data_IF_311660563651
#
_entry.id   IF_311660563651
#
_cell.length_a   1.000
_cell.length_b   1.000
_cell.length_c   1.000
_cell.angle_alpha   90.00
_cell.angle_beta   90.00
_cell.angle_gamma   90.00
#
_symmetry.space_group_name_H-M   'P 1'
#
loop_
_entity.id
_entity.type
_entity.pdbx_description
1 polymer ?
#
# COMPACT_ATOMS: atom_id res chain seq x y z
N UNK A 1 34.68 -8.28 3.46
CA UNK A 1 34.87 -8.91 1.95
C UNK A 1 34.63 -8.86 0.29
N UNK A 2 33.08 -7.81 0.58
CA UNK A 2 32.39 -7.63 -0.94
C UNK A 2 33.55 -6.11 -1.10
N UNK A 3 34.08 -5.43 -0.35
CA UNK A 3 35.08 -4.02 -0.05
C UNK A 3 36.13 -4.12 -1.41
N UNK A 4 36.28 -5.44 -1.79
CA UNK A 4 37.79 -6.12 -2.62
C UNK A 4 37.38 -6.03 -3.79
N UNK A 5 36.63 -6.03 -4.41
CA UNK A 5 36.87 -7.49 -6.06
C UNK A 5 36.12 -5.98 -6.94
N UNK A 6 36.10 -4.71 -6.68
CA UNK A 6 35.45 -3.44 -7.31
C UNK A 6 36.07 -2.50 -7.31
N UNK A 7 37.20 -2.17 -7.71
CA UNK A 7 37.43 -0.76 -8.13
C UNK A 7 37.84 -0.77 -9.71
N UNK A 8 36.60 0.15 -9.73
CA UNK A 8 36.52 0.05 -11.04
C UNK A 8 35.03 1.52 -11.29
N UNK A 9 35.15 2.65 -10.66
CA UNK A 9 34.15 3.54 -10.56
C UNK A 9 33.38 3.75 -9.55
N UNK A 10 32.59 4.46 -8.74
CA UNK A 10 31.96 4.61 -7.08
C UNK A 10 30.52 4.93 -8.20
N UNK A 11 29.75 3.38 -7.81
CA UNK A 11 28.19 3.73 -8.63
C UNK A 11 27.88 4.63 -7.70
N UNK A 12 27.04 5.36 -8.33
CA UNK A 12 26.10 6.89 -7.47
C UNK A 12 24.57 5.95 -7.71
N UNK A 13 23.96 5.31 -6.78
CA UNK A 13 22.56 5.35 -6.53
C UNK A 13 21.88 6.57 -6.39
N UNK A 14 21.00 6.94 -7.09
CA UNK A 14 20.01 8.14 -8.03
C UNK A 14 19.54 8.42 -5.99
N UNK A 15 18.63 7.05 -5.75
CA UNK A 15 18.22 7.44 -4.11
C UNK A 15 19.17 6.19 -3.45
N UNK A 16 19.50 6.80 -2.18
CA UNK A 16 20.67 6.08 -1.17
C UNK A 16 19.19 5.21 -0.32
N UNK A 17 18.31 5.47 0.20
CA UNK A 17 17.21 5.34 0.74
C UNK A 17 16.08 4.69 -0.13
N UNK A 18 16.11 3.19 -0.56
CA UNK A 18 15.49 2.62 -1.29
C UNK A 18 13.61 2.83 -0.75
N UNK A 19 13.85 2.87 0.66
CA UNK A 19 12.36 3.27 1.11
C UNK A 19 11.61 4.38 0.41
N UNK A 20 12.36 5.43 0.60
CA UNK A 20 11.51 6.39 -0.38
C UNK A 20 10.93 5.68 -1.74
N UNK A 21 11.52 4.88 -2.41
CA UNK A 21 10.79 4.51 -3.84
C UNK A 21 9.84 3.73 -3.64
N UNK A 22 10.06 2.59 -2.80
CA UNK A 22 9.39 1.86 -2.07
C UNK A 22 7.82 2.73 -1.85
N UNK A 23 7.98 3.50 -0.77
CA UNK A 23 6.36 4.11 -0.28
C UNK A 23 5.89 4.90 -1.75
N UNK A 24 6.63 5.35 -2.43
CA UNK A 24 6.01 6.15 -4.06
C UNK A 24 5.23 4.76 -4.39
N UNK A 25 5.68 4.32 -4.73
CA UNK A 25 5.14 2.86 -5.31
C UNK A 25 3.84 2.34 -4.91
N UNK A 26 4.15 2.41 -3.22
CA UNK A 26 2.83 2.17 -2.38
C UNK A 26 2.06 3.06 -2.22
N UNK A 27 2.15 3.97 -2.30
CA UNK A 27 1.48 5.09 -2.75
C UNK A 27 0.22 5.35 -3.46
N UNK A 28 1.14 4.47 -4.84
CA UNK A 28 0.38 4.61 -5.84
C UNK A 28 -0.86 3.49 -5.91
N UNK A 29 -0.62 2.62 -5.05
CA UNK A 29 -1.72 1.54 -5.07
C UNK A 29 -3.26 1.97 -4.76
N UNK A 30 -4.21 1.74 -5.29
CA UNK A 30 -5.63 2.54 -4.39
C UNK A 30 -6.13 1.55 -3.53
N UNK A 31 -6.71 2.65 -2.67
CA UNK A 31 -7.40 2.36 -1.62
C UNK A 31 -8.89 1.48 -1.59
N UNK A 32 -9.42 0.30 -1.05
CA UNK A 32 -9.75 -0.59 -1.20
C UNK A 32 -10.89 -0.19 0.17
N UNK A 33 -12.13 0.61 -0.10
CA UNK A 33 -12.48 1.30 0.82
C UNK A 33 -14.29 1.22 0.85
N UNK A 34 -14.64 -0.17 -0.67
CA UNK A 34 -15.80 -0.31 -1.01
C UNK A 34 -15.63 -1.84 -1.97
N UNK A 35 -16.33 -2.28 -1.90
CA UNK A 35 -15.85 -3.27 -3.14
C UNK A 35 -15.86 -3.19 -4.64
N UNK A 36 -17.30 -1.83 -4.96
CA UNK A 36 -16.76 -0.89 -6.03
C UNK A 36 -15.67 -0.59 -6.18
N UNK A 37 -14.51 -0.49 -5.30
CA UNK A 37 -12.94 0.28 -5.63
C UNK A 37 -12.03 -1.29 -6.02
N UNK A 38 -12.56 -2.50 -5.89
CA UNK A 38 -11.54 -3.48 -6.65
C UNK A 38 -10.90 -3.68 -7.95
N UNK A 39 -12.25 -3.30 -8.50
CA UNK A 39 -11.83 -2.81 -10.39
C UNK A 39 -10.57 -2.33 -10.36
N UNK A 40 -10.67 -1.27 -9.70
CA UNK A 40 -9.85 -0.08 -10.14
C UNK A 40 -7.76 -0.47 -9.38
N UNK A 41 -7.96 -1.49 -8.22
CA UNK A 41 -7.07 -2.12 -7.66
C UNK A 41 -6.70 -3.07 -8.73
N UNK A 42 -7.62 -4.23 -9.30
CA UNK A 42 -7.12 -4.67 -10.12
C UNK A 42 -6.43 -4.18 -11.25
N UNK A 43 -6.91 -3.35 -11.99
CA UNK A 43 -6.47 -2.39 -13.05
C UNK A 43 -5.05 -1.76 -13.19
N UNK A 44 -4.70 -1.84 -11.59
CA UNK A 44 -3.64 -1.34 -11.09
C UNK A 44 -2.47 -2.66 -11.86
N UNK A 45 -2.68 -3.26 -11.16
CA UNK A 45 -1.74 -4.68 -11.01
C UNK A 45 -1.77 -5.89 -12.40
N UNK A 46 -0.42 -5.88 -13.14
CA UNK A 46 -0.95 -6.56 -14.49
C UNK A 46 -0.86 -8.14 -13.34
N UNK A 47 -0.66 -8.19 -12.38
CA UNK A 47 -1.59 -10.10 -11.94
C UNK A 47 -1.84 -10.04 -10.71
N UNK A 48 -2.68 -10.23 -10.07
CA UNK A 48 -3.44 -10.36 -9.08
C UNK A 48 -3.35 -11.41 -8.01
N UNK A 49 -2.90 -11.13 -6.88
CA UNK A 49 -3.38 -12.71 -6.45
C UNK A 49 -4.67 -12.60 -5.36
N UNK A 50 -5.58 -13.16 -5.43
CA UNK A 50 -7.23 -13.36 -5.09
C UNK A 50 -7.36 -13.89 -3.95
N UNK A 51 -6.25 -14.49 -3.44
CA UNK A 51 -6.48 -15.53 -2.44
C UNK A 51 -5.53 -16.02 -1.78
N UNK A 52 -4.16 -15.02 -1.41
CA UNK A 52 -3.48 -15.27 -0.69
C UNK A 52 -3.11 -13.49 -0.03
N UNK A 53 -2.75 -12.77 1.18
CA UNK A 53 -2.25 -12.05 1.66
C UNK A 53 -0.76 -11.99 0.69
N UNK A 54 -0.97 -10.95 -0.23
CA UNK A 54 0.79 -10.65 -0.76
C UNK A 54 0.48 -9.35 -1.88
N UNK A 55 1.81 -8.44 -1.89
CA UNK A 55 1.98 -6.96 -2.50
C UNK A 55 0.80 -6.97 -2.96
N UNK A 56 0.59 -7.86 -4.32
CA UNK A 56 -0.70 -7.59 -5.34
C UNK A 56 -1.94 -8.18 -5.26
N UNK A 57 -2.65 -8.57 -3.97
CA UNK A 57 -3.43 -9.07 -3.06
C UNK A 57 -4.04 -7.55 -2.85
N UNK A 58 -5.42 -7.54 -3.01
CA UNK A 58 -6.55 -6.43 -2.47
C UNK A 58 -6.57 -6.53 -0.83
N UNK A 59 -6.20 -8.05 0.07
CA UNK A 59 -6.05 -8.00 1.70
C UNK A 59 -5.43 -6.96 2.22
N UNK A 60 -3.81 -6.87 2.06
CA UNK A 60 -3.61 -5.51 2.32
C UNK A 60 -3.80 -3.86 2.42
N UNK A 61 -4.45 -3.96 1.88
CA UNK A 61 -5.61 -2.59 1.14
C UNK A 61 -6.44 -2.14 1.86
N UNK A 62 -7.59 -3.40 2.39
CA UNK A 62 -8.57 -2.96 2.91
C UNK A 62 -8.86 -3.76 4.56
N UNK A 63 -9.51 -3.19 5.19
CA UNK A 63 -10.18 -3.19 6.64
C UNK A 63 -11.48 -4.38 6.18
N UNK A 64 -12.14 -4.35 4.95
CA UNK A 64 -13.44 -4.90 4.67
C UNK A 64 -13.30 -6.64 4.54
N UNK A 65 -14.21 -7.39 4.61
CA UNK A 65 -14.08 -8.80 4.02
C UNK A 65 -14.78 -9.07 3.16
N UNK A 66 -13.57 -8.95 1.81
CA UNK A 66 -14.12 -8.58 0.44
C UNK A 66 -14.00 -10.00 -0.02
N UNK A 67 -13.83 -11.39 0.58
CA UNK A 67 -13.76 -12.76 -0.08
C UNK A 67 -14.60 -13.15 -1.25
N UNK A 68 -16.44 -12.45 -0.78
CA UNK A 68 -17.34 -12.57 -1.30
C UNK A 68 -17.23 -12.02 -2.41
N UNK A 69 -16.90 -10.60 -2.55
CA UNK A 69 -16.78 -9.48 -3.35
C UNK A 69 -15.32 -9.79 -4.59
N UNK A 70 -14.61 -10.58 -3.99
CA UNK A 70 -13.43 -10.97 -5.27
C UNK A 70 -14.29 -12.57 -5.73
N UNK A 71 -15.27 -13.51 -5.04
CA UNK A 71 -15.38 -14.16 -5.91
C UNK A 71 -16.24 -13.75 -6.93
N UNK A 72 -17.18 -13.26 -6.66
CA UNK A 72 -18.16 -12.24 -7.74
C UNK A 72 -16.99 -11.59 -8.91
N UNK A 73 -16.36 -11.21 -8.71
CA UNK A 73 -15.29 -10.53 -9.82
C UNK A 73 -15.09 -11.54 -10.52
N UNK A 74 -14.14 -12.63 -9.82
CA UNK A 74 -14.06 -13.66 -10.59
C UNK A 74 -14.72 -14.52 -11.71
N UNK A 75 -16.34 -14.69 -10.80
CA UNK A 75 -17.30 -15.03 -11.83
C UNK A 75 -17.97 -14.07 -12.68
N UNK A 76 -18.26 -12.96 -12.45
CA UNK A 76 -18.29 -11.95 -13.36
C UNK A 76 -17.08 -11.50 -14.57
N UNK A 77 -16.22 -12.28 -14.70
CA UNK A 77 -15.06 -11.94 -15.73
C UNK A 77 -14.50 -10.49 -15.41
N UNK A 78 -14.78 -9.37 -13.91
CA UNK A 78 -13.79 -8.63 -13.86
C UNK A 78 -12.09 -8.87 -13.67
N UNK A 79 -11.83 -10.01 -12.95
CA UNK A 79 -10.65 -10.77 -13.07
C UNK A 79 -10.95 -12.01 -13.70
N UNK A 80 -9.99 -12.53 -14.02
CA UNK A 80 -9.79 -13.61 -15.27
C UNK A 80 -8.35 -14.29 -15.04
N UNK A 81 -8.43 -15.93 -15.29
CA UNK A 81 -7.14 -16.35 -14.96
C UNK A 81 -6.33 -16.46 -16.45
N UNK A 82 -4.68 -16.58 -16.66
CA UNK A 82 -4.07 -16.24 -17.63
C UNK A 82 -3.08 -17.27 -17.26
N UNK A 83 -2.39 -17.71 -17.99
CA UNK A 83 -0.75 -18.64 -18.23
C UNK A 83 0.04 -18.16 -18.54
N UNK A 84 1.03 -18.14 -17.41
CA UNK A 84 2.66 -17.62 -18.55
C UNK A 84 3.36 -18.70 -18.23
N UNK A 85 4.32 -18.71 -16.94
CA UNK A 85 4.67 -19.67 -16.36
C UNK A 85 3.95 -20.66 -15.39
N UNK A 86 2.81 -20.05 -15.27
CA UNK A 86 1.54 -20.88 -14.52
C UNK A 86 0.35 -20.05 -14.10
N UNK A 87 -0.68 -20.71 -13.84
CA UNK A 87 -1.82 -19.85 -13.84
C UNK A 87 -2.31 -18.71 -12.56
N UNK A 88 -2.35 -17.48 -13.14
CA UNK A 88 -2.44 -16.35 -12.78
C UNK A 88 -3.60 -15.89 -12.40
N UNK A 89 -3.90 -14.54 -11.79
CA UNK A 89 -4.93 -13.77 -12.56
C UNK A 89 -5.16 -12.57 -12.76
N UNK A 90 -5.49 -11.90 -13.43
CA UNK A 90 -5.58 -10.28 -14.38
C UNK A 90 -6.52 -9.77 -14.26
N UNK A 91 -6.60 -8.30 -14.54
CA UNK A 91 -8.15 -7.77 -14.61
C UNK A 91 -8.30 -7.95 -16.32
N UNK A 92 -9.58 -8.25 -16.36
CA UNK A 92 -9.94 -8.51 -18.15
C UNK A 92 -9.19 -7.83 -18.99
N UNK A 93 -9.12 -6.35 -18.97
CA UNK A 93 -8.38 -5.07 -19.66
C UNK A 93 -7.00 -5.66 -20.49
N UNK A 94 -6.08 -6.75 -19.42
CA UNK A 94 -4.80 -7.01 -19.87
C UNK A 94 -5.20 -8.29 -20.41
N UNK A 95 -6.11 -9.00 -20.53
CA UNK A 95 -6.11 -10.46 -21.22
C UNK A 95 -5.65 -10.74 -22.23
N UNK A 96 -6.25 -9.65 -23.11
CA UNK A 96 -5.64 -10.08 -24.41
C UNK A 96 -4.26 -9.25 -25.06
N UNK A 97 -3.84 -9.08 -23.96
CA UNK A 97 -2.13 -8.78 -23.75
C UNK A 97 -1.61 -9.31 -23.54
N UNK A 98 -2.00 -10.18 -22.67
CA UNK A 98 -0.64 -11.28 -21.69
C UNK A 98 -1.57 -12.96 -23.06
N UNK A 99 -2.85 -13.09 -23.81
CA UNK A 99 -2.95 -13.71 -24.54
C UNK A 99 -1.55 -13.68 -25.45
N UNK A 100 -1.93 -12.65 -26.45
CA UNK A 100 -1.00 -12.75 -27.25
C UNK A 100 0.49 -13.03 -27.17
N UNK A 101 0.92 -12.30 -25.69
CA UNK A 101 2.58 -12.56 -25.51
C UNK A 101 2.92 -14.55 -24.89
N UNK A 102 1.63 -15.13 -24.43
CA UNK A 102 1.87 -16.15 -23.43
C UNK A 102 1.07 -17.21 -24.52
N UNK A 103 0.37 -17.28 -25.37
CA UNK A 103 -0.53 -18.02 -25.93
C UNK A 103 0.02 -19.48 -26.40
N UNK A 104 0.55 -20.65 -26.09
CA UNK A 104 0.75 -21.29 -26.53
C UNK A 104 0.12 -21.94 -27.34
N UNK A 105 1.28 -22.35 -29.08
CA UNK A 105 0.96 -23.21 -29.69
C UNK A 105 0.87 -24.90 -29.60
N UNK A 106 -0.23 -25.71 -29.45
CA UNK A 106 -0.47 -27.14 -28.84
C UNK A 106 -1.37 -27.70 -30.38
N UNK A 107 -0.80 -29.31 -30.44
CA UNK A 107 -1.50 -30.15 -30.74
C UNK A 107 -2.35 -30.76 -29.72
N UNK A 108 -3.31 -30.77 -30.03
CA UNK A 108 -4.54 -31.54 -29.27
C UNK A 108 -4.53 -33.50 -29.29
N UNK A 109 -4.27 -33.70 -28.09
CA UNK A 109 -4.40 -35.18 -28.40
C UNK A 109 -5.84 -36.15 -27.60
N UNK A 110 -6.25 -36.91 -27.32
CA UNK A 110 -7.34 -37.48 -27.14
C UNK A 110 -8.18 -37.34 -25.99
N UNK A 111 -6.68 -37.14 -24.89
CA UNK A 111 -7.37 -36.81 -23.39
C UNK A 111 -7.50 -35.32 -23.15
N UNK A 112 -6.63 -34.28 -23.98
CA UNK A 112 -6.58 -33.54 -23.96
C UNK A 112 -8.29 -32.95 -24.94
N UNK A 113 -8.82 -33.62 -25.77
CA UNK A 113 -9.98 -33.26 -25.92
C UNK A 113 -11.70 -34.08 -24.82
N UNK A 114 -10.89 -34.17 -24.21
CA UNK A 114 -11.79 -35.41 -23.54
C UNK A 114 -12.04 -34.38 -22.04
N UNK A 115 -10.65 -33.74 -21.69
CA UNK A 115 -10.54 -32.98 -20.83
C UNK A 115 -11.12 -31.87 -20.80
N UNK A 116 -11.06 -31.40 -22.24
CA UNK A 116 -11.73 -29.96 -22.53
C UNK A 116 -13.18 -29.89 -22.32
N UNK A 117 -13.77 -31.15 -23.07
CA UNK A 117 -14.76 -31.24 -23.66
C UNK A 117 -15.87 -30.99 -21.68
N UNK A 118 -15.01 -32.01 -20.45
CA UNK A 118 -15.50 -31.97 -19.35
C UNK A 118 -15.88 -30.74 -18.35
N UNK A 119 -14.89 -29.83 -19.12
CA UNK A 119 -14.86 -28.40 -18.60
C UNK A 119 -16.16 -27.82 -18.92
N UNK A 120 -16.63 -27.56 -17.77
CA UNK A 120 -18.00 -26.97 -17.53
C UNK A 120 -18.35 -26.45 -15.90
N UNK A 121 -17.97 -25.57 -15.87
CA UNK A 121 -17.49 -25.20 -14.31
C UNK A 121 -18.11 -26.48 -12.91
N UNK A 122 -16.99 -27.26 -13.45
CA UNK A 122 -16.09 -28.30 -13.26
C UNK A 122 -15.07 -28.20 -12.04
N UNK A 123 -14.42 -29.14 -11.01
CA UNK A 123 -13.55 -29.10 -10.08
C UNK A 123 -12.54 -30.08 -11.33
N UNK A 124 -11.42 -30.37 -10.72
CA UNK A 124 -10.38 -31.15 -11.18
C UNK A 124 -10.81 -32.59 -10.90
N UNK A 125 -11.16 -32.79 -9.62
CA UNK A 125 -11.95 -34.18 -9.51
C UNK A 125 -13.41 -35.04 -9.94
N UNK A 126 -14.26 -33.84 -10.29
CA UNK A 126 -15.05 -34.39 -11.35
C UNK A 126 -14.57 -34.39 -12.39
N UNK A 127 -14.01 -33.51 -13.31
CA UNK A 127 -13.22 -33.93 -14.47
C UNK A 127 -12.59 -35.28 -14.19
N UNK A 128 -11.99 -35.52 -13.58
CA UNK A 128 -11.25 -37.07 -13.18
C UNK A 128 -12.27 -38.19 -13.51
N UNK A 129 -13.62 -37.68 -12.63
CA UNK A 129 -14.65 -38.60 -12.88
C UNK A 129 -15.22 -38.62 -14.03
N UNK A 130 -15.69 -37.94 -14.50
CA UNK A 130 -15.98 -37.68 -15.87
C UNK A 130 -15.19 -38.45 -17.02
N UNK A 131 -14.12 -38.00 -17.49
CA UNK A 131 -13.00 -38.44 -17.91
C UNK A 131 -12.27 -39.73 -18.34
N UNK A 132 -12.17 -40.32 -17.28
CA UNK A 132 -12.33 -41.72 -16.85
C UNK A 132 -10.91 -41.93 -16.64
N UNK A 133 -9.95 -40.79 -16.42
CA UNK A 133 -8.16 -40.51 -16.95
C UNK A 133 -8.22 -40.52 -14.97
N UNK A 134 -6.58 -41.11 -15.25
CA UNK A 134 -6.12 -40.64 -13.95
C UNK A 134 -5.60 -39.20 -13.76
N UNK A 135 -5.41 -38.83 -12.23
CA UNK A 135 -5.15 -37.98 -11.95
C UNK A 135 -3.86 -36.95 -12.51
N UNK A 136 -2.95 -37.33 -12.73
CA UNK A 136 -1.89 -36.73 -13.84
C UNK A 136 -1.87 -36.74 -15.01
N UNK A 137 -2.72 -37.29 -15.73
CA UNK A 137 -2.91 -36.94 -17.10
C UNK A 137 -3.97 -36.00 -17.35
N UNK A 138 -4.91 -35.89 -16.46
CA UNK A 138 -6.01 -34.68 -16.06
C UNK A 138 -5.24 -33.41 -15.42
N UNK A 139 -4.16 -33.43 -14.82
CA UNK A 139 -3.41 -32.12 -14.19
C UNK A 139 -2.68 -32.05 -15.68
N UNK A 140 -1.80 -32.48 -16.24
CA UNK A 140 -1.23 -32.32 -17.25
C UNK A 140 -2.24 -31.94 -19.05
N UNK A 141 -3.44 -32.84 -18.98
CA UNK A 141 -4.09 -31.90 -19.94
C UNK A 141 -4.68 -30.43 -19.53
N UNK A 142 -5.30 -30.43 -18.53
CA UNK A 142 -5.81 -28.92 -18.09
C UNK A 142 -4.43 -28.08 -17.88
N UNK A 143 -2.88 -28.10 -17.48
CA UNK A 143 -1.71 -27.42 -17.48
C UNK A 143 -2.03 -26.58 -19.22
N UNK A 144 -1.56 -28.17 -20.18
CA UNK A 144 -1.97 -27.84 -21.64
C UNK A 144 -2.84 -26.95 -21.93
N UNK A 145 -4.22 -27.13 -21.85
CA UNK A 145 -4.98 -26.47 -22.26
C UNK A 145 -5.09 -24.98 -21.85
N UNK A 146 -4.62 -24.89 -20.69
CA UNK A 146 -4.36 -23.67 -19.68
C UNK A 146 -3.38 -22.55 -20.56
N UNK A 147 -2.06 -23.30 -21.06
CA UNK A 147 -0.88 -22.54 -21.84
C UNK A 147 -1.78 -21.97 -23.01
N UNK A 148 -2.43 -22.80 -23.87
CA UNK A 148 -3.22 -22.74 -25.33
C UNK A 148 -4.28 -21.60 -24.79
N UNK A 149 -4.55 -20.86 -23.71
CA UNK A 149 -5.85 -20.20 -23.53
C UNK A 149 -7.22 -21.10 -24.07
N UNK A 150 -6.89 -22.51 -23.96
CA UNK A 150 -8.54 -23.32 -24.60
C UNK A 150 -9.17 -23.84 -22.92
N UNK A 151 -8.80 -23.50 -22.12
CA UNK A 151 -9.36 -23.34 -20.53
C UNK A 151 -9.03 -22.26 -20.14
N UNK A 152 -10.07 -21.79 -18.52
CA UNK A 152 -10.03 -20.80 -17.68
C UNK A 152 -10.12 -21.09 -16.42
N UNK A 153 -9.94 -20.76 -15.11
CA UNK A 153 -10.61 -21.01 -14.22
C UNK A 153 -11.53 -20.13 -13.76
N UNK A 154 -12.42 -20.54 -12.87
CA UNK A 154 -13.35 -19.72 -11.86
C UNK A 154 -13.40 -20.29 -10.84
N UNK A 155 -14.20 -19.30 -9.26
CA UNK A 155 -14.16 -19.98 -8.80
C UNK A 155 -15.82 -20.39 -8.15
N UNK A 156 -16.01 -21.88 -7.72
CA UNK A 156 -17.35 -22.27 -7.47
C UNK A 156 -17.65 -22.41 -6.10
N UNK A 157 -18.30 -21.74 -4.94
CA UNK A 157 -17.73 -22.06 -3.29
C UNK A 157 -16.49 -22.49 -2.76
N UNK A 158 -15.85 -21.65 -3.23
CA UNK A 158 -14.26 -21.40 -2.44
C UNK A 158 -13.20 -22.52 -3.51
N UNK A 159 -13.61 -23.14 -4.42
CA UNK A 159 -13.34 -23.93 -4.90
C UNK A 159 -12.82 -23.72 -6.70
N UNK A 160 -11.67 -24.42 -7.42
CA UNK A 160 -11.32 -23.95 -8.38
C UNK A 160 -12.14 -24.94 -9.09
N UNK A 161 -13.02 -24.47 -10.18
CA UNK A 161 -13.75 -25.09 -11.35
C UNK A 161 -13.10 -24.41 -12.31
N UNK A 162 -13.00 -25.62 -13.52
CA UNK A 162 -12.57 -25.25 -15.05
C UNK A 162 -13.67 -25.12 -15.95
N UNK A 163 -13.72 -23.94 -17.06
CA UNK A 163 -14.28 -23.84 -17.85
C UNK A 163 -14.14 -24.05 -19.32
N UNK A 164 -14.46 -24.42 -20.24
CA UNK A 164 -13.76 -23.85 -21.71
C UNK A 164 -13.88 -22.18 -21.82
N UNK A 165 -12.87 -22.03 -22.61
CA UNK A 165 -12.79 -20.66 -22.90
C UNK A 165 -13.23 -19.97 -23.90
N UNK A 166 -14.43 -18.84 -23.27
CA UNK A 166 -15.42 -18.13 -23.98
C UNK A 166 -14.82 -16.84 -24.42
N UNK A 167 -13.70 -16.67 -24.01
CA UNK A 167 -13.18 -14.82 -24.15
C UNK A 167 -13.00 -15.35 -25.87
N UNK A 168 -13.38 -13.69 -26.50
CA UNK A 168 -13.26 -13.05 -27.30
C UNK A 168 -11.62 -12.96 -27.78
N UNK A 169 -10.92 -13.74 -28.61
CA UNK A 169 -9.92 -13.63 -28.97
C UNK A 169 -9.67 -12.48 -30.04
N UNK A 170 -8.99 -11.10 -29.17
CA UNK A 170 -8.46 -9.89 -30.12
C UNK A 170 -7.54 -9.79 -30.46
N UNK A 171 -6.87 -10.18 -31.68
CA UNK A 171 -5.20 -10.18 -32.39
C UNK A 171 -5.04 -8.34 -31.56
N UNK A 172 -3.98 -8.65 -31.20
CA UNK A 172 -3.13 -7.80 -30.57
C UNK A 172 -1.74 -7.57 -31.70
N UNK A 173 -1.07 -6.69 -31.86
CA UNK A 173 0.39 -6.85 -32.07
C UNK A 173 1.34 -7.10 -30.49
N UNK A 174 2.10 -8.01 -31.16
CA UNK A 174 2.93 -8.73 -30.24
C UNK A 174 4.07 -7.86 -29.54
N UNK A 175 4.71 -6.83 -30.31
CA UNK A 175 5.54 -5.97 -29.71
C UNK A 175 4.54 -4.66 -28.83
N UNK A 176 3.76 -4.08 -29.48
CA UNK A 176 2.97 -3.03 -28.77
C UNK A 176 2.51 -3.97 -27.35
N UNK A 177 2.07 -5.47 -27.75
CA UNK A 177 1.32 -6.13 -26.05
C UNK A 177 2.58 -6.16 -25.22
N UNK A 178 3.77 -6.54 -25.62
CA UNK A 178 5.10 -6.51 -24.65
C UNK A 178 4.77 -5.38 -24.24
N UNK A 179 5.18 -4.05 -25.18
CA UNK A 179 5.20 -2.79 -24.04
C UNK A 179 4.89 -2.30 -23.11
N UNK A 180 3.06 -2.72 -23.48
CA UNK A 180 1.88 -2.36 -22.55
C UNK A 180 2.09 -3.39 -21.83
N UNK A 181 2.57 -4.48 -21.16
CA UNK A 181 2.71 -5.64 -20.18
C UNK A 181 3.71 -4.56 -19.45
N UNK A 182 5.12 -4.44 -19.94
CA UNK A 182 6.35 -3.57 -19.66
C UNK A 182 5.69 -2.61 -18.55
N UNK A 183 5.36 -1.43 -19.47
CA UNK A 183 4.58 -0.35 -18.87
C UNK A 183 3.30 -0.77 -17.58
N UNK A 184 2.98 -1.63 -17.90
CA UNK A 184 2.05 -2.03 -16.66
C UNK A 184 2.63 -2.74 -15.61
N UNK A 185 3.89 -3.46 -15.56
CA UNK A 185 4.61 -4.20 -14.13
C UNK A 185 5.09 -2.53 -13.87
N UNK A 186 6.15 -1.74 -14.80
CA UNK A 186 7.24 -1.26 -13.99
C UNK A 186 6.19 -0.16 -13.09
N UNK A 187 4.79 0.49 -13.97
CA UNK A 187 3.93 1.24 -12.89
C UNK A 187 3.62 1.29 -11.69
N UNK A 188 3.32 -0.34 -11.45
CA UNK A 188 2.89 -0.92 -10.26
C UNK A 188 3.99 -1.48 -9.98
N UNK A 189 5.07 -1.98 -10.29
CA UNK A 189 5.79 -2.33 -9.45
C UNK A 189 7.59 -2.00 -9.42
N UNK A 190 7.82 -0.94 -10.09
CA UNK A 190 9.36 -0.21 -10.51
C UNK A 190 9.76 0.19 -9.49
N UNK A 191 11.23 0.25 -9.29
CA UNK A 191 12.00 0.15 -10.08
C UNK A 191 11.90 -1.19 -10.28
N UNK A 192 12.53 -2.25 -11.61
CA UNK A 192 12.57 -3.63 -11.48
C UNK A 192 13.91 -3.46 -12.03
N UNK A 193 15.10 -4.77 -12.12
CA UNK A 193 16.13 -5.28 -12.62
C UNK A 193 15.44 -6.22 -13.83
N UNK A 194 16.16 -6.11 -14.93
CA UNK A 194 16.22 -7.18 -16.17
C UNK A 194 15.74 -8.46 -15.71
N UNK A 195 16.39 -9.10 -14.91
CA UNK A 195 16.13 -10.04 -13.86
C UNK A 195 14.60 -10.53 -13.51
N UNK A 196 14.74 -9.47 -12.48
CA UNK A 196 12.98 -9.56 -12.14
C UNK A 196 11.85 -8.85 -12.74
N UNK A 197 12.07 -8.11 -13.99
CA UNK A 197 11.16 -8.32 -15.26
C UNK A 197 11.63 -9.40 -16.11
N UNK A 198 11.80 -10.34 -16.27
CA UNK A 198 11.98 -11.52 -16.61
C UNK A 198 11.55 -12.49 -16.20
N UNK A 199 11.27 -12.75 -14.75
CA UNK A 199 10.51 -13.60 -13.54
C UNK A 199 9.35 -13.37 -14.14
N UNK A 200 8.66 -12.18 -14.23
CA UNK A 200 7.40 -11.66 -13.94
C UNK A 200 6.88 -11.97 -15.16
N UNK A 201 7.52 -11.52 -16.49
CA UNK A 201 7.20 -11.88 -17.69
C UNK A 201 7.88 -12.67 -18.49
N UNK A 202 7.75 -14.28 -18.58
CA UNK A 202 8.55 -15.17 -18.76
C UNK A 202 9.36 -15.18 -20.32
N UNK A 203 9.53 -13.97 -20.92
CA UNK A 203 9.42 -13.47 -22.59
C UNK A 203 11.53 -14.37 -22.64
N UNK A 204 11.60 -14.55 -24.52
CA UNK A 204 12.94 -14.36 -24.41
C UNK A 204 13.64 -13.59 -24.62
N UNK A 205 14.82 -13.69 -23.53
CA UNK A 205 15.31 -12.59 -23.11
C UNK A 205 15.66 -11.50 -24.04
N UNK A 206 16.53 -11.90 -25.35
CA UNK A 206 16.67 -10.98 -26.57
C UNK A 206 15.37 -10.43 -26.96
N UNK A 207 14.38 -10.91 -26.92
CA UNK A 207 12.77 -10.10 -27.37
C UNK A 207 13.09 -9.26 -26.39
N UNK A 208 12.95 -9.59 -25.46
CA UNK A 208 12.62 -8.71 -23.86
C UNK A 208 13.51 -7.29 -24.03
N UNK A 209 14.78 -7.47 -24.03
CA UNK A 209 15.45 -6.56 -24.05
C UNK A 209 16.10 -5.44 -24.84
N UNK A 210 14.97 -6.05 -26.79
CA UNK A 210 15.13 -5.33 -27.50
C UNK A 210 14.35 -4.37 -27.64
N UNK A 211 12.66 -4.82 -26.82
CA UNK A 211 11.57 -3.86 -26.31
C UNK A 211 11.84 -3.00 -25.16
N UNK A 212 12.71 -3.22 -24.34
CA UNK A 212 12.99 -2.20 -22.96
C UNK A 212 14.08 -1.54 -23.85
N UNK A 213 14.83 -1.49 -24.53
CA UNK A 213 15.81 -0.39 -25.50
C UNK A 213 15.24 0.15 -25.87
N UNK A 214 14.51 -0.20 -26.85
CA UNK A 214 13.58 0.62 -27.94
C UNK A 214 12.50 1.61 -26.44
N UNK A 215 12.39 1.07 -25.90
CA UNK A 215 11.68 2.45 -24.58
C UNK A 215 12.34 3.09 -24.03
N UNK A 216 13.38 3.00 -23.48
CA UNK A 216 14.46 3.77 -23.46
C UNK A 216 14.63 4.48 -24.14
N UNK A 217 15.13 4.62 -25.40
CA UNK A 217 15.48 5.11 -26.57
C UNK A 217 14.03 6.23 -27.04
N UNK A 218 12.73 5.86 -26.80
CA UNK A 218 11.84 6.54 -27.30
C UNK A 218 11.58 7.37 -25.80
N UNK A 219 12.48 7.26 -24.69
CA UNK A 219 12.39 7.70 -23.51
C UNK A 219 10.86 7.50 -23.02
N UNK A 220 10.65 6.35 -22.75
CA UNK A 220 9.24 5.71 -22.27
C UNK A 220 9.68 5.36 -20.95
N UNK A 221 10.97 5.23 -21.04
CA UNK A 221 11.81 4.12 -19.48
C UNK A 221 13.25 4.59 -19.09
N UNK A 222 13.74 4.97 -18.06
CA UNK A 222 14.87 5.59 -17.35
C UNK A 222 15.36 4.18 -16.76
N UNK A 223 16.70 4.08 -17.61
CA UNK A 223 17.69 2.63 -16.77
C UNK A 223 19.11 3.31 -16.30
N UNK A 224 18.70 2.93 -15.09
CA UNK A 224 19.49 3.67 -13.99
C UNK A 224 19.99 2.58 -12.80
N UNK A 225 20.61 3.29 -12.17
CA UNK A 225 21.16 2.73 -10.53
C UNK A 225 20.49 3.62 -10.03
N UNK A 226 19.06 3.25 -9.74
CA UNK A 226 17.78 3.97 -8.93
C UNK A 226 17.62 3.99 -7.40
N UNK A 227 18.07 2.31 -6.95
CA UNK A 227 17.78 2.22 -5.96
C UNK A 227 19.32 1.42 -5.38
N UNK A 228 19.80 1.31 -4.21
CA UNK A 228 21.14 0.30 -3.78
C UNK A 228 21.12 -0.91 -4.14
N UNK A 229 20.86 -1.53 -5.31
CA UNK A 229 20.67 -2.89 -5.80
C UNK A 229 21.96 -2.93 -6.81
N UNK A 230 22.95 -3.35 -7.10
CA UNK A 230 23.98 -3.50 -7.58
C UNK A 230 23.93 -3.84 -9.09
N UNK A 231 22.70 -3.37 -10.05
CA UNK A 231 22.14 -3.44 -10.98
C UNK A 231 21.30 -2.17 -11.58
N UNK A 232 21.60 -1.98 -13.07
CA UNK A 232 20.44 -0.89 -13.51
C UNK A 232 19.38 -1.67 -13.25
N UNK A 233 18.25 -0.52 -13.13
CA UNK A 233 17.07 -1.28 -13.04
C UNK A 233 16.10 0.21 -13.85
N UNK A 234 15.31 -0.46 -14.54
CA UNK A 234 14.33 -0.08 -15.61
C UNK A 234 13.08 0.76 -14.42
N UNK A 235 12.71 1.84 -15.34
CA UNK A 235 11.57 2.40 -14.67
C UNK A 235 11.19 3.75 -15.35
N UNK A 236 9.56 3.70 -15.23
CA UNK A 236 8.90 4.88 -16.26
C UNK A 236 8.91 6.40 -16.00
N UNK A 237 9.54 6.89 -17.41
CA UNK A 237 10.26 8.12 -17.34
C UNK A 237 9.84 8.88 -16.37
N UNK A 238 8.36 8.80 -16.63
CA UNK A 238 7.30 10.01 -15.30
C UNK A 238 7.00 9.73 -13.90
N UNK A 239 7.64 8.58 -13.84
CA UNK A 239 7.72 7.85 -12.54
C UNK A 239 9.59 7.87 -11.90
N UNK A 240 10.13 8.28 -12.30
CA UNK A 240 11.34 8.73 -12.10
C UNK A 240 11.38 10.67 -12.07
N UNK A 241 10.68 11.07 -13.09
CA UNK A 241 11.09 12.72 -12.50
C UNK A 241 9.67 13.05 -11.89
N UNK A 242 8.59 12.20 -11.09
CA UNK A 242 7.82 12.71 -10.12
C UNK A 242 9.33 12.18 -8.81
N UNK A 243 9.89 11.27 -8.78
CA UNK A 243 10.42 10.53 -7.82
C UNK A 243 11.69 12.07 -7.41
N UNK A 244 11.85 12.18 -8.65
CA UNK A 244 13.38 13.44 -8.42
C UNK A 244 12.36 14.47 -7.73
N UNK A 245 11.91 15.01 -8.38
CA UNK A 245 10.80 17.05 -8.31
C UNK A 245 10.43 16.24 -6.96
N UNK A 246 9.58 15.25 -6.23
CA UNK A 246 9.66 14.69 -4.66
C UNK A 246 10.63 14.42 -4.27
N UNK A 247 12.04 13.63 -4.99
CA UNK A 247 13.19 13.84 -3.93
C UNK A 247 13.61 14.85 -3.62
N UNK A 248 14.16 15.95 -4.87
CA UNK A 248 14.89 17.23 -4.12
C UNK A 248 13.53 18.17 -3.62
N UNK A 249 12.13 17.95 -3.24
CA UNK A 249 11.33 18.52 -2.13
C UNK A 249 11.05 17.54 -1.08
N UNK A 250 12.34 17.82 -0.32
CA UNK A 250 12.22 17.08 0.92
C UNK A 250 10.84 17.42 2.22
N UNK A 251 10.27 16.34 1.51
CA UNK A 251 8.58 16.56 2.65
C UNK A 251 9.47 16.48 4.25
N UNK A 252 10.39 15.96 4.33
CA UNK A 252 11.20 15.83 6.05
C UNK A 252 11.93 16.85 6.14
N UNK A 253 12.93 17.53 5.30
CA UNK A 253 13.35 18.72 5.53
C UNK A 253 12.28 19.87 5.27
N UNK A 254 11.41 19.95 4.44
CA UNK A 254 10.48 21.12 4.20
C UNK A 254 9.54 20.89 5.82
N UNK A 255 9.38 19.97 6.15
CA UNK A 255 8.71 19.64 7.71
C UNK A 255 10.05 20.04 9.09
N UNK A 256 11.34 19.89 8.47
CA UNK A 256 12.13 20.00 9.40
C UNK A 256 12.87 21.85 9.45
N UNK A 257 12.61 22.32 8.33
CA UNK A 257 12.59 23.57 8.27
C UNK A 257 11.37 24.14 8.40
N UNK A 258 10.36 24.22 7.96
CA UNK A 258 8.99 24.59 8.70
C UNK A 258 9.19 24.39 10.44
N UNK A 259 9.55 22.99 10.96
CA UNK A 259 9.39 23.23 12.35
C UNK A 259 10.78 23.75 12.75
N UNK A 260 12.07 24.29 12.00
CA UNK A 260 12.94 24.88 12.21
C UNK A 260 12.64 26.55 12.02
N UNK A 261 12.08 27.05 11.36
CA UNK A 261 11.15 28.37 11.04
C UNK A 261 10.59 29.37 11.71
N UNK A 262 10.79 30.35 12.29
CA UNK A 262 9.63 31.15 13.18
C UNK A 262 8.07 30.83 12.63
N UNK A 263 7.41 31.50 13.18
CA UNK A 263 5.67 31.74 13.23
C UNK A 263 5.76 33.19 12.89
N UNK A 264 4.30 33.86 12.08
CA UNK A 264 4.45 35.18 12.11
C UNK A 264 3.80 35.79 13.30
N UNK A 265 2.75 34.99 13.31
CA UNK A 265 2.13 35.20 14.75
C UNK A 265 1.73 33.93 15.73
N UNK A 266 0.94 34.22 16.61
CA UNK A 266 0.61 32.83 17.83
C UNK A 266 -0.59 31.71 17.26
N UNK A 267 -1.64 32.26 15.94
CA UNK A 267 -1.77 31.44 15.61
C UNK A 267 -1.46 30.80 14.93
N UNK A 268 -0.49 30.68 14.12
CA UNK A 268 0.80 30.44 13.29
C UNK A 268 1.67 29.09 14.12
N UNK A 269 2.02 30.15 15.03
CA UNK A 269 2.22 29.21 15.71
C UNK A 269 2.10 27.69 16.25
N UNK A 270 0.58 27.86 17.06
CA UNK A 270 -0.41 26.89 17.55
C UNK A 270 -0.33 25.71 16.72
N UNK A 271 -0.42 26.23 14.87
CA UNK A 271 -0.89 25.19 14.09
C UNK A 271 0.11 24.90 13.53
N UNK A 272 1.16 25.27 14.04
CA UNK A 272 2.47 24.65 13.71
C UNK A 272 3.32 23.95 14.06
N UNK A 273 3.64 23.96 15.47
CA UNK A 273 4.27 23.71 16.49
C UNK A 273 3.13 22.46 17.72
N UNK A 274 2.26 22.91 17.79
CA UNK A 274 0.77 22.29 18.30
C UNK A 274 1.24 22.55 20.46
N UNK A 275 2.39 22.99 20.47
CA UNK A 275 2.86 23.19 22.14
C UNK A 275 3.87 24.19 21.93
N UNK A 276 3.91 24.61 23.48
CA UNK A 276 4.85 25.76 24.18
C UNK A 276 5.61 25.26 25.28
N UNK A 277 6.46 25.49 25.81
CA UNK A 277 6.87 25.08 26.85
C UNK A 277 6.43 26.27 28.21
N UNK A 278 6.87 27.32 27.48
CA UNK A 278 6.43 28.84 28.11
C UNK A 278 6.36 29.87 27.15
N UNK A 279 6.22 31.17 27.70
CA UNK A 279 6.08 32.40 27.09
C UNK A 279 7.05 32.60 26.20
N UNK A 280 8.98 32.39 26.84
CA UNK A 280 9.76 32.65 26.04
C UNK A 280 9.70 31.88 24.45
N UNK A 281 9.53 30.48 25.06
CA UNK A 281 8.96 29.63 23.87
C UNK A 281 8.40 30.01 22.41
N UNK A 282 7.46 30.58 23.61
CA UNK A 282 6.53 31.32 22.07
C UNK A 282 7.37 32.83 21.44
N UNK A 283 7.71 33.74 22.23
CA UNK A 283 8.19 34.92 21.88
C UNK A 283 9.39 34.38 20.70
N UNK A 284 10.16 33.12 21.51
CA UNK A 284 12.05 32.71 20.59
C UNK A 284 11.24 32.80 19.12
N UNK A 285 10.05 32.17 18.94
CA UNK A 285 10.04 31.58 17.36
C UNK A 285 8.97 31.70 16.70
N UNK A 286 7.87 33.37 17.48
CA UNK A 286 6.89 34.18 17.15
C UNK A 286 7.64 35.04 16.48
N UNK A 287 7.74 36.17 15.03
CA UNK A 287 7.91 37.22 14.36
C UNK A 287 7.11 38.29 15.35
N UNK A 288 5.96 38.23 15.06
CA UNK A 288 4.96 38.75 15.96
C UNK A 288 4.28 39.02 17.63
N UNK A 289 4.77 38.16 18.17
CA UNK A 289 4.55 37.81 19.31
C UNK A 289 3.17 38.87 19.93
N UNK A 290 2.26 38.39 20.45
CA UNK A 290 1.22 39.27 21.62
C UNK A 290 0.69 38.35 22.50
N UNK A 291 1.00 39.11 23.85
CA UNK A 291 0.32 38.21 24.67
C UNK A 291 -1.07 38.22 25.23
N UNK A 292 -2.00 39.25 24.38
CA UNK A 292 -3.11 39.66 24.68
C UNK A 292 -3.58 38.72 23.81
N UNK A 293 -3.16 37.92 22.58
CA UNK A 293 -3.58 37.20 21.57
C UNK A 293 -3.56 35.81 22.28
N UNK A 294 -2.38 35.66 22.81
CA UNK A 294 -2.62 34.21 23.93
C UNK A 294 -3.79 34.19 24.95
N UNK A 295 -3.69 35.20 25.58
CA UNK A 295 -4.94 35.51 26.62
C UNK A 295 -6.14 35.11 25.88
N UNK A 296 -6.52 35.44 24.22
CA UNK A 296 -7.48 35.55 23.69
C UNK A 296 -7.71 33.77 23.45
N UNK A 297 -6.87 33.38 23.15
CA UNK A 297 -7.10 31.86 22.98
C UNK A 297 -7.34 31.09 23.63
N UNK A 298 -6.82 31.59 24.83
CA UNK A 298 -7.04 30.80 26.19
C UNK A 298 -8.51 30.74 26.34
N UNK A 299 -8.77 31.68 26.56
CA UNK A 299 -10.50 32.29 27.02
C UNK A 299 -11.32 31.55 25.70
N UNK A 300 -10.78 31.34 24.24
CA UNK A 300 -11.87 30.63 23.98
C UNK A 300 -11.87 29.11 23.18
N UNK A 301 -10.46 28.96 23.69
CA UNK A 301 -10.26 27.60 24.11
C UNK A 301 -9.91 26.46 23.16
N UNK A 302 -8.93 27.77 22.20
CA UNK A 302 -8.25 27.07 20.90
C UNK A 302 -6.83 26.78 21.46
N UNK A 303 -6.23 27.12 22.62
CA UNK A 303 -5.29 26.69 23.32
C UNK A 303 -5.78 26.19 24.81
N UNK A 304 -4.71 25.47 25.33
CA UNK A 304 -4.75 25.42 26.99
C UNK A 304 -3.57 25.47 27.39
N UNK A 305 -3.53 26.11 28.61
CA UNK A 305 -2.23 26.22 29.16
C UNK A 305 -2.44 25.18 30.67
N UNK A 306 -1.90 24.03 30.82
CA UNK A 306 -1.60 23.08 31.34
C UNK A 306 -0.52 22.23 31.38
N UNK A 307 -0.87 21.33 31.89
CA UNK A 307 0.55 20.29 32.19
C UNK A 307 0.50 18.97 30.95
N UNK A 308 0.50 19.49 29.96
CA UNK A 308 0.48 18.48 28.94
C UNK A 308 1.48 18.01 28.17
N UNK A 309 2.97 18.44 28.79
CA UNK A 309 4.38 17.67 28.28
C UNK A 309 5.07 17.58 29.63
N UNK A 310 5.57 16.04 29.80
CA UNK A 310 6.43 15.79 30.87
C UNK A 310 6.13 16.45 31.99
N UNK A 311 4.83 16.39 32.52
CA UNK A 311 4.37 16.86 33.90
C UNK A 311 4.48 18.67 33.97
N UNK A 312 5.45 19.09 32.57
CA UNK A 312 5.55 20.74 33.09
C UNK A 312 4.33 21.56 32.71
N UNK A 313 4.05 22.99 33.16
CA UNK A 313 3.31 23.50 32.59
C UNK A 313 3.52 24.20 30.84
N UNK A 314 2.57 24.17 30.40
CA UNK A 314 2.67 24.38 28.81
C UNK A 314 1.84 24.80 28.48
N UNK A 315 2.09 25.41 27.10
CA UNK A 315 0.86 25.48 25.98
C UNK A 315 0.59 24.65 24.90
N UNK A 316 -0.61 24.41 24.84
CA UNK A 316 -0.86 23.19 23.73
C UNK A 316 -2.54 23.40 22.89
N UNK A 317 -2.39 23.10 21.79
CA UNK A 317 -3.07 23.43 20.53
C UNK A 317 -4.38 22.69 21.02
N UNK A 318 -5.84 23.06 21.18
CA UNK A 318 -6.70 21.93 21.50
C UNK A 318 -6.47 20.70 20.61
N UNK A 319 -6.36 21.12 18.88
CA UNK A 319 -6.21 20.01 18.50
C UNK A 319 -5.12 18.40 18.77
N UNK A 320 -4.01 19.15 19.12
CA UNK A 320 -3.12 18.52 19.81
C UNK A 320 -3.43 17.62 20.76
N UNK A 321 -4.39 18.40 22.03
CA UNK A 321 -4.77 17.76 23.32
C UNK A 321 -5.70 16.36 22.44
N UNK A 322 -6.47 16.42 21.34
CA UNK A 322 -7.45 15.54 21.15
C UNK A 322 -7.21 14.69 20.41
N UNK A 323 -5.90 14.78 19.64
CA UNK A 323 -4.81 13.74 18.97
C UNK A 323 -3.88 13.17 19.96
N UNK A 324 -3.86 13.56 20.79
CA UNK A 324 -2.85 13.07 21.99
C UNK A 324 -4.21 12.25 22.91
N UNK A 325 -5.19 12.29 23.02
CA UNK A 325 -6.44 12.12 23.65
C UNK A 325 -6.86 10.42 23.00
N UNK A 326 -6.57 10.80 21.50
CA UNK A 326 -7.36 9.76 20.69
C UNK A 326 -6.14 8.61 20.60
N UNK A 327 -5.50 8.71 20.37
CA UNK A 327 -3.98 7.78 20.47
C UNK A 327 -3.64 6.87 21.70
N UNK A 328 -5.12 6.69 22.76
CA UNK A 328 -4.43 6.43 23.96
C UNK A 328 -5.01 5.25 23.55
N UNK A 329 -4.77 3.91 24.11
CA UNK A 329 -5.08 2.52 23.59
C UNK A 329 -5.52 1.93 25.42
N UNK A 330 -5.40 2.34 26.62
CA UNK A 330 -6.83 2.32 27.51
C UNK A 330 -7.12 2.91 27.62
N UNK A 331 -9.06 2.30 28.20
CA UNK A 331 -9.77 3.33 28.52
C UNK A 331 -9.41 3.52 29.71
N UNK A 332 -9.89 4.19 30.30
CA UNK A 332 -9.76 5.02 31.96
C UNK A 332 -10.63 4.20 32.83
N UNK A 333 -10.09 3.23 33.78
CA UNK A 333 -10.71 2.33 35.05
C UNK A 333 -11.76 3.46 35.69
N UNK A 334 -12.29 2.84 36.44
CA UNK A 334 -13.45 3.08 37.17
C UNK A 334 -12.95 4.23 38.28
N UNK A 335 -11.80 4.18 38.91
CA UNK A 335 -11.21 5.40 39.82
C UNK A 335 -10.76 6.83 38.76
N UNK A 336 -10.36 6.71 38.07
CA UNK A 336 -9.80 7.55 37.13
C UNK A 336 -11.57 8.51 36.30
N UNK A 337 -12.63 7.30 36.21
CA UNK A 337 -13.78 8.04 35.97
C UNK A 337 -14.08 9.13 36.78
N UNK A 338 -13.90 8.40 37.88
CA UNK A 338 -14.63 9.08 39.37
C UNK A 338 -14.21 10.40 39.52
N UNK A 339 -12.69 10.47 39.52
CA UNK A 339 -11.65 11.25 39.36
C UNK A 339 -12.09 12.30 38.42
N UNK A 340 -12.08 12.18 36.88
CA UNK A 340 -12.32 13.05 36.14
C UNK A 340 -13.95 13.87 36.21
N UNK A 341 -15.24 12.95 36.95
CA UNK A 341 -16.39 13.47 37.27
C UNK A 341 -16.50 14.41 38.46
N UNK A 342 -15.70 13.85 39.58
CA UNK A 342 -15.12 14.89 40.83
C UNK A 342 -14.86 16.15 40.40
N UNK A 343 -14.19 16.43 39.48
CA UNK A 343 -13.53 17.47 38.93
C UNK A 343 -14.70 18.06 37.93
N UNK A 344 -15.18 17.62 36.92
CA UNK A 344 -16.03 18.20 36.26
C UNK A 344 -17.04 18.81 37.34
N UNK A 345 -17.54 18.28 38.47
CA UNK A 345 -18.28 18.78 39.78
C UNK A 345 -18.16 19.71 40.42
N UNK A 346 -16.56 20.43 40.09
CA UNK A 346 -16.46 21.34 40.74
C UNK A 346 -15.18 21.43 41.88
N UNK A 347 -14.79 19.99 42.09
CA UNK A 347 -13.44 19.34 42.98
C UNK A 347 -12.24 20.67 42.31
N UNK A 348 -11.78 20.92 43.09
CA UNK A 348 -10.30 22.07 42.18
C UNK A 348 -9.61 21.59 43.26
N UNK A 349 -9.26 20.89 44.14
CA UNK A 349 -8.06 20.76 45.45
C UNK A 349 -8.11 19.36 45.44
N UNK A 350 -6.70 18.66 45.87
CA UNK A 350 -6.70 16.86 46.15
C UNK A 350 -7.44 16.71 47.40
N UNK A 351 -7.90 17.80 47.92
CA UNK A 351 -8.54 17.22 49.38
C UNK A 351 -10.29 17.56 49.02
N UNK A 352 -10.64 18.21 47.94
CA UNK A 352 -12.05 18.29 47.86
C UNK A 352 -12.25 16.51 47.16
N UNK A 353 -10.80 16.23 46.04
CA UNK A 353 -10.72 14.91 45.50
C UNK A 353 -11.20 13.64 46.27
N UNK A 354 -9.87 13.77 47.36
CA UNK A 354 -10.33 12.85 48.34
C UNK A 354 -11.25 12.74 49.25
N UNK A 355 -12.04 13.85 49.18
CA UNK A 355 -13.59 13.47 50.16
C UNK A 355 -14.37 13.17 49.00
N UNK A 356 -14.63 13.35 47.55
CA UNK A 356 -15.85 12.96 46.72
C UNK A 356 -15.44 11.78 46.46
N UNK A 357 -13.93 10.91 46.07
CA UNK A 357 -13.29 9.71 45.75
C UNK A 357 -13.50 8.73 47.36
N UNK A 358 -12.81 9.10 48.90
CA UNK A 358 -12.70 8.39 49.26
C UNK A 358 -11.27 7.73 49.93
N UNK A 359 -10.21 7.72 48.16
CA UNK A 359 -8.88 7.31 48.11
C UNK A 359 -8.16 7.79 48.76
N UNK A 360 -7.00 7.36 49.13
CA UNK A 360 -5.64 7.91 49.61
C UNK A 360 -5.28 9.14 48.73
N UNK A 361 -4.41 10.54 49.60
CA UNK A 361 -4.01 11.67 48.72
C UNK A 361 -2.92 10.69 47.80
N UNK A 362 -2.10 9.73 48.07
CA UNK A 362 -0.93 9.44 47.22
C UNK A 362 -1.37 8.86 45.85
N UNK A 363 -2.53 7.98 46.08
CA UNK A 363 -3.24 7.50 44.92
C UNK A 363 -3.88 8.82 44.08
N UNK A 364 -4.53 9.12 44.48
CA UNK A 364 -5.19 10.62 43.68
C UNK A 364 -4.07 11.59 43.22
N UNK A 365 -2.73 11.60 43.70
CA UNK A 365 -1.75 12.26 42.81
C UNK A 365 -1.25 11.75 41.91
N UNK A 366 -1.26 10.36 42.21
CA UNK A 366 -0.49 9.23 40.96
C UNK A 366 -1.62 9.27 39.58
N UNK A 367 -3.32 9.15 40.01
CA UNK A 367 -4.25 9.61 39.39
C UNK A 367 -4.32 11.05 38.46
N UNK A 368 -4.07 11.96 39.23
CA UNK A 368 -4.19 13.54 38.65
C UNK A 368 -3.23 13.42 37.52
N UNK A 369 -1.48 12.81 38.22
CA UNK A 369 -0.51 12.58 36.81
C UNK A 369 -1.31 11.89 35.70
N UNK A 370 -1.95 10.98 35.87
CA UNK A 370 -1.97 10.10 34.85
C UNK A 370 -3.56 10.81 34.09
N UNK A 371 -4.28 11.68 34.68
CA UNK A 371 -5.53 12.59 34.72
C UNK A 371 -4.87 13.29 33.54
N UNK A 372 -3.60 14.73 33.58
CA UNK A 372 -3.48 15.15 33.00
C UNK A 372 -3.49 15.32 31.29
N UNK A 373 -3.79 13.77 30.81
CA UNK A 373 -3.70 13.72 29.35
C UNK A 373 -5.22 12.90 29.34
N UNK A 374 -6.40 12.99 30.04
CA UNK A 374 -7.98 13.16 29.81
C UNK A 374 -8.39 13.99 29.39
#
# INVERSE_FOLDING_TARGET
MLDKIYSGGDISFIFRDAHIVENYFLNKIPKINSDGDLPAFYAHFLTVDPTRNRFNSPFPYTKLDIKQAIEESIRNDVIVSVYMRGTQWTSLQYYNLIRTAFESSITLDNNDKVVMKSCDFKTMKEIKSLSNLEENEVRNSLTRLESAYLVRRKLKDGQVSFIRNNMVSIAEDMDSSIRKLIETLLRSMGPLTLDEIMLRLPIAQEKLQEVLDGMVKDSVLDLEYVTPVFSKQYIMHQDMQALLAGGESDIQASRLLWLEGTALDINEYFEKFGYALDSWSLRARTESYSAERVNELISDKSIYHGRTIRHKPTYAAAWMIEALHSLRYEEPDKNMQGLVAAVRNGASTEDMIQEALGIDRTIIKQMLKNAEFF
#
